data_IF_718101661022
#
_entry.id   IF_718101661022
#
_cell.length_a   1.000
_cell.length_b   1.000
_cell.length_c   1.000
_cell.angle_alpha   90.00
_cell.angle_beta   90.00
_cell.angle_gamma   90.00
#
_symmetry.space_group_name_H-M   'P 1'
#
loop_
_entity.id
_entity.type
_entity.pdbx_description
1 polymer ?
#
# COMPACT_ATOMS: atom_id res chain seq x y z
N UNK A 1 17.71 -7.95 11.06
CA UNK A 1 18.83 -6.52 10.48
C UNK A 1 18.48 -7.06 8.86
N UNK A 2 18.41 -5.38 8.15
CA UNK A 2 18.33 -6.23 6.79
C UNK A 2 18.54 -4.71 6.36
N UNK A 3 19.11 -4.09 5.29
CA UNK A 3 19.62 -2.58 4.46
C UNK A 3 19.17 -3.50 3.00
N UNK A 4 18.38 -1.61 2.94
CA UNK A 4 17.95 -1.53 1.70
C UNK A 4 18.01 -0.39 0.70
N UNK A 5 19.02 -0.85 -0.05
CA UNK A 5 19.62 0.48 -1.36
C UNK A 5 18.38 1.14 -1.94
N UNK A 6 17.50 0.89 -2.65
CA UNK A 6 16.83 1.07 -3.52
C UNK A 6 15.17 1.29 -2.97
N UNK A 7 14.48 2.20 -3.03
CA UNK A 7 13.44 2.10 -2.81
C UNK A 7 12.53 2.85 -3.96
N UNK A 8 11.54 2.82 -4.41
CA UNK A 8 10.43 3.46 -5.13
C UNK A 8 9.79 4.44 -4.39
N UNK A 9 9.20 4.28 -3.46
CA UNK A 9 8.46 5.34 -2.35
C UNK A 9 9.53 6.58 -2.42
N UNK A 10 10.96 6.15 -2.15
CA UNK A 10 11.33 7.23 -1.73
C UNK A 10 11.90 7.70 -2.66
N UNK A 11 12.39 7.77 -3.82
CA UNK A 11 12.25 7.93 -4.77
C UNK A 11 11.37 9.19 -5.52
N UNK A 12 9.94 8.52 -5.41
CA UNK A 12 8.66 9.17 -5.55
C UNK A 12 8.59 10.07 -4.01
N UNK A 13 9.20 10.79 -3.16
CA UNK A 13 8.96 11.08 -2.24
C UNK A 13 10.25 12.18 -3.44
N UNK A 14 11.08 11.94 -3.06
CA UNK A 14 12.31 12.64 -3.70
C UNK A 14 12.15 13.67 -4.64
N UNK A 15 11.80 12.85 -5.44
CA UNK A 15 10.88 13.77 -6.73
C UNK A 15 10.06 15.03 -6.40
N UNK A 16 9.11 14.80 -5.28
CA UNK A 16 8.12 15.88 -5.30
C UNK A 16 8.07 16.83 -4.02
N UNK A 17 9.45 16.40 -3.47
CA UNK A 17 10.58 17.24 -2.43
C UNK A 17 9.42 16.88 -0.86
N UNK A 18 8.44 15.68 -0.79
CA UNK A 18 8.41 14.98 0.30
C UNK A 18 8.81 13.94 1.60
N UNK A 19 10.06 14.28 1.18
CA UNK A 19 10.91 13.37 1.88
C UNK A 19 10.40 12.96 3.25
N UNK A 20 10.13 14.39 3.82
CA UNK A 20 9.72 14.75 5.51
C UNK A 20 8.38 13.64 5.60
N UNK A 21 7.67 13.38 4.93
CA UNK A 21 6.73 12.42 4.61
C UNK A 21 7.12 11.17 5.06
N UNK A 22 8.03 10.65 4.03
CA UNK A 22 8.71 9.52 4.13
C UNK A 22 9.40 8.84 4.73
N UNK A 23 9.92 9.94 5.88
CA UNK A 23 10.36 9.29 7.30
C UNK A 23 9.33 9.19 7.87
N UNK A 24 8.38 9.75 8.61
CA UNK A 24 7.42 8.85 8.58
C UNK A 24 6.66 7.98 8.68
N UNK A 25 6.32 7.75 7.19
CA UNK A 25 6.04 6.46 6.46
C UNK A 25 6.51 5.33 6.93
N UNK A 26 8.15 4.97 6.86
CA UNK A 26 8.94 4.49 6.73
C UNK A 26 8.98 4.23 8.65
N UNK A 27 9.24 4.75 9.02
CA UNK A 27 8.94 4.72 10.90
C UNK A 27 7.67 4.14 11.52
N UNK A 28 6.83 4.71 10.97
CA UNK A 28 5.04 4.32 11.37
C UNK A 28 4.48 3.36 11.39
N UNK A 29 4.28 2.97 9.52
CA UNK A 29 4.33 1.38 9.65
C UNK A 29 5.09 0.62 9.20
N UNK A 30 6.73 0.32 9.31
CA UNK A 30 6.90 -0.77 9.70
C UNK A 30 7.17 -0.97 11.50
N UNK A 31 6.85 0.15 12.49
CA UNK A 31 6.55 -0.10 13.43
C UNK A 31 5.02 -0.53 14.01
N UNK A 32 3.87 -0.01 13.35
CA UNK A 32 2.88 -0.66 13.33
C UNK A 32 2.85 -1.85 12.74
N UNK A 33 3.37 -2.53 11.55
CA UNK A 33 3.27 -3.79 11.15
C UNK A 33 3.82 -5.15 11.88
N UNK A 34 5.10 -4.37 12.47
CA UNK A 34 5.77 -5.46 13.60
C UNK A 34 4.96 -5.33 14.97
N UNK A 35 4.38 -4.47 15.18
CA UNK A 35 3.56 -4.41 16.85
C UNK A 35 2.03 -5.11 16.42
N UNK A 36 1.80 -4.93 15.35
CA UNK A 36 0.50 -5.67 14.90
C UNK A 36 0.45 -6.82 14.60
N UNK A 37 1.68 -7.68 14.19
CA UNK A 37 2.23 -9.02 13.88
C UNK A 37 2.25 -9.66 14.90
N UNK A 38 3.14 -8.80 16.11
CA UNK A 38 3.60 -9.89 16.98
C UNK A 38 2.94 -9.47 18.20
N UNK A 39 1.55 -8.66 18.18
CA UNK A 39 0.67 -8.61 19.83
C UNK A 39 1.41 -7.60 20.00
N UNK A 40 2.08 -6.74 19.85
CA UNK A 40 2.66 -5.42 20.47
C UNK A 40 4.19 -5.93 21.27
N UNK A 41 4.48 -7.35 20.59
CA UNK A 41 6.15 -7.58 21.41
C UNK A 41 6.93 -7.54 20.67
N UNK A 42 6.82 -6.88 19.48
CA UNK A 42 7.91 -6.93 18.43
C UNK A 42 8.52 -5.44 18.64
N UNK A 43 9.49 -5.40 18.83
CA UNK A 43 10.46 -4.07 18.56
C UNK A 43 11.27 -3.42 17.22
N UNK A 44 10.72 -2.28 16.61
CA UNK A 44 11.41 -2.09 15.15
C UNK A 44 12.27 -0.98 15.64
N UNK A 45 13.50 -0.82 15.61
CA UNK A 45 14.87 0.61 14.67
C UNK A 45 14.95 0.68 13.27
N UNK A 46 14.75 1.87 13.23
CA UNK A 46 15.01 2.38 11.45
C UNK A 46 16.63 3.46 12.05
N UNK A 47 17.50 2.86 11.46
CA UNK A 47 18.92 3.83 12.03
C UNK A 47 19.21 4.69 10.69
N UNK A 48 18.64 4.29 9.38
CA UNK A 48 18.65 5.26 8.82
C UNK A 48 17.64 5.07 7.46
N UNK A 49 17.44 5.84 6.81
CA UNK A 49 15.98 5.91 5.45
C UNK A 49 16.49 6.67 4.22
N UNK A 50 16.77 5.88 3.16
CA UNK A 50 16.23 6.53 1.84
C UNK A 50 15.64 7.84 1.67
N UNK A 51 14.75 8.60 2.39
CA UNK A 51 13.80 9.15 2.73
C UNK A 51 14.78 10.68 3.22
N UNK A 52 16.21 10.27 4.27
CA UNK A 52 16.87 11.39 4.35
C UNK A 52 17.89 11.36 3.24
N UNK A 53 18.39 12.38 2.83
CA UNK A 53 19.19 12.75 1.87
C UNK A 53 20.93 12.72 1.98
N UNK A 54 21.18 12.67 2.94
CA UNK A 54 22.40 11.76 3.81
C UNK A 54 22.49 10.33 4.04
N UNK A 55 21.32 9.97 4.18
CA UNK A 55 21.29 8.40 4.21
C UNK A 55 21.64 7.17 2.81
N UNK A 56 22.40 6.53 2.79
CA UNK A 56 23.07 5.93 1.43
C UNK A 56 21.82 4.73 1.03
N UNK A 57 21.48 4.01 2.48
CA UNK A 57 20.35 3.09 2.20
C UNK A 57 18.89 3.61 3.23
N UNK A 58 17.92 2.26 3.53
CA UNK A 58 17.06 2.16 4.32
C UNK A 58 17.68 0.93 5.36
N UNK A 59 17.76 1.12 6.71
CA UNK A 59 18.56 0.06 7.85
C UNK A 59 17.51 0.10 8.54
N UNK A 60 16.97 -1.64 8.57
CA UNK A 60 16.03 -1.63 9.34
C UNK A 60 16.36 -2.77 10.38
N UNK A 61 15.94 -2.67 11.71
CA UNK A 61 16.20 -4.19 12.46
C UNK A 61 14.78 -4.18 13.28
N UNK A 62 14.47 -5.53 13.43
CA UNK A 62 13.06 -6.13 14.01
C UNK A 62 14.09 -6.65 15.17
N UNK A 63 13.14 -6.86 16.37
CA UNK A 63 13.68 -7.87 17.29
C UNK A 63 12.39 -8.36 18.11
N UNK A 64 12.48 -9.34 18.17
CA UNK A 64 11.26 -9.92 19.19
C UNK A 64 12.21 -10.56 20.58
N UNK A 65 12.51 -9.79 21.53
CA UNK A 65 13.29 -10.25 22.94
C UNK A 65 12.53 -11.45 23.53
N UNK A 66 12.98 -12.24 24.24
CA UNK A 66 12.64 -13.59 25.12
C UNK A 66 11.85 -12.62 26.40
N UNK A 67 12.59 -11.32 26.96
CA UNK A 67 11.96 -10.66 27.94
C UNK A 67 9.95 -10.15 27.64
N UNK A 68 10.45 -10.20 26.11
CA UNK A 68 8.48 -9.50 25.89
C UNK A 68 7.65 -10.62 25.46
N UNK A 69 8.22 -12.02 25.51
CA UNK A 69 7.46 -13.14 25.66
C UNK A 69 6.86 -13.64 27.03
N UNK A 70 5.59 -14.23 27.08
CA UNK A 70 5.15 -14.95 28.43
C UNK A 70 5.94 -15.81 28.45
N UNK A 71 5.90 -16.61 29.75
CA UNK A 71 6.69 -18.19 29.95
C UNK A 71 5.97 -19.18 28.61
N UNK A 72 4.87 -19.46 28.29
CA UNK A 72 4.58 -20.24 28.07
C UNK A 72 5.11 -20.22 26.47
N UNK A 73 4.91 -18.56 25.72
CA UNK A 73 5.22 -18.12 24.57
C UNK A 73 6.81 -18.20 24.35
N UNK A 74 8.16 -18.13 25.38
CA UNK A 74 9.51 -18.19 25.50
C UNK A 74 9.62 -20.12 25.05
N UNK A 75 9.03 -20.78 25.19
CA UNK A 75 8.94 -22.14 25.49
C UNK A 75 8.93 -22.62 24.02
N UNK A 76 8.01 -22.08 23.42
CA UNK A 76 7.53 -21.93 22.21
C UNK A 76 7.69 -21.33 20.96
N UNK A 77 8.94 -20.20 20.91
CA UNK A 77 8.95 -19.77 20.30
C UNK A 77 9.75 -20.02 18.71
N UNK A 78 10.20 -20.91 19.33
CA UNK A 78 11.27 -21.49 18.22
C UNK A 78 10.64 -23.14 17.84
N UNK A 79 9.73 -23.54 18.29
CA UNK A 79 9.02 -24.38 17.65
C UNK A 79 8.40 -24.23 16.51
N UNK A 80 8.99 -25.28 15.09
CA UNK A 80 7.91 -25.20 13.96
C UNK A 80 6.66 -25.89 14.19
N UNK A 81 6.12 -24.90 14.29
CA UNK A 81 4.06 -24.86 14.25
C UNK A 81 3.97 -25.25 12.72
N UNK A 82 3.44 -26.62 12.64
CA UNK A 82 2.61 -26.71 11.10
C UNK A 82 1.75 -25.57 10.84
N UNK A 83 1.89 -25.42 9.64
CA UNK A 83 0.56 -24.37 9.24
C UNK A 83 -0.63 -25.11 9.59
N UNK A 84 -1.33 -24.02 10.25
CA UNK A 84 -2.84 -24.83 10.69
C UNK A 84 -3.94 -25.42 9.41
N UNK A 85 -4.84 -26.26 9.18
CA UNK A 85 -5.18 -27.00 8.56
C UNK A 85 -6.33 -26.08 7.44
N UNK A 86 -6.13 -25.69 6.90
CA UNK A 86 -6.98 -24.41 6.01
C UNK A 86 -6.87 -23.35 6.22
N UNK A 87 -5.08 -23.07 6.65
CA UNK A 87 -5.11 -21.60 6.43
C UNK A 87 -4.58 -21.35 4.65
N UNK A 88 -5.55 -20.03 4.22
CA UNK A 88 -5.24 -20.34 2.73
C UNK A 88 -4.04 -19.36 3.07
N UNK A 89 -2.90 -19.26 1.83
CA UNK A 89 -2.30 -17.84 1.25
C UNK A 89 -3.06 -17.39 1.13
N UNK A 90 -2.60 -16.01 0.90
CA UNK A 90 -3.09 -14.37 0.29
C UNK A 90 -1.66 -14.61 -0.84
N UNK A 91 -2.43 -14.72 -2.01
CA UNK A 91 -1.35 -14.10 -2.74
C UNK A 91 -0.65 -12.60 -2.57
N UNK A 92 0.38 -12.37 -3.49
CA UNK A 92 1.13 -10.89 -3.04
C UNK A 92 0.64 -10.59 -3.98
N UNK A 93 -0.12 -10.78 -4.62
CA UNK A 93 -0.97 -9.38 -5.28
C UNK A 93 -2.37 -9.62 -4.99
N UNK A 94 -2.89 -10.20 -3.51
CA UNK A 94 -3.87 -9.74 -3.24
C UNK A 94 -3.80 -8.98 -2.08
N UNK A 95 -2.59 -9.65 -1.21
CA UNK A 95 -2.45 -8.69 -0.27
C UNK A 95 -1.86 -7.39 -0.58
N UNK A 96 -1.11 -6.87 -1.68
CA UNK A 96 -0.92 -5.70 -1.84
C UNK A 96 -2.31 -4.98 -2.79
N UNK A 97 -3.10 -5.41 -3.17
CA UNK A 97 -4.73 -5.25 -2.91
C UNK A 97 -5.21 -4.56 -1.64
N UNK A 98 -5.27 -5.46 -1.22
CA UNK A 98 -5.22 -5.31 0.46
C UNK A 98 -4.97 -3.73 0.75
N UNK A 99 -3.94 -3.99 0.95
CA UNK A 99 -2.93 -2.97 1.84
C UNK A 99 -2.97 -1.45 1.05
N UNK A 100 -3.47 -1.40 -0.15
CA UNK A 100 -3.48 -0.03 -0.99
C UNK A 100 -5.00 0.40 -0.81
N UNK A 101 -5.72 -0.61 -0.57
CA UNK A 101 -7.70 -0.21 -0.10
C UNK A 101 -7.61 0.28 1.16
N UNK A 102 -6.63 -0.52 2.00
CA UNK A 102 -6.35 -0.40 3.51
C UNK A 102 -5.90 1.30 3.92
N UNK A 103 -4.90 1.88 3.43
CA UNK A 103 -4.29 2.81 3.12
C UNK A 103 -4.71 4.24 2.52
N UNK A 104 -6.10 3.35 1.44
CA UNK A 104 -6.71 4.91 0.92
C UNK A 104 -7.92 5.00 2.20
N UNK A 105 -8.12 3.70 2.53
CA UNK A 105 -9.48 4.22 4.32
C UNK A 105 -8.98 4.68 4.65
N UNK A 106 -7.79 4.64 5.32
CA UNK A 106 -7.32 5.63 6.52
C UNK A 106 -7.28 6.57 6.22
N UNK A 107 -6.28 7.10 5.34
CA UNK A 107 -6.00 8.13 4.36
C UNK A 107 -7.49 9.27 4.74
N UNK A 108 -8.51 8.30 4.06
CA UNK A 108 -10.15 8.87 3.98
C UNK A 108 -10.21 9.61 4.97
N UNK A 109 -10.40 8.49 6.35
CA UNK A 109 -11.04 8.38 7.86
C UNK A 109 -9.86 9.83 8.59
N UNK A 110 -8.74 9.83 8.63
CA UNK A 110 -7.79 10.57 8.76
C UNK A 110 -8.18 12.13 8.77
N UNK A 111 -8.42 12.78 7.23
CA UNK A 111 -8.89 13.36 6.62
C UNK A 111 -10.59 13.71 6.78
N UNK A 112 -11.15 13.04 7.03
CA UNK A 112 -11.98 13.39 7.34
C UNK A 112 -12.99 13.82 9.21
N UNK A 113 -12.00 13.45 9.63
CA UNK A 113 -11.94 13.12 11.44
C UNK A 113 -11.14 14.65 11.56
N UNK A 114 -10.20 14.72 10.96
CA UNK A 114 -9.53 15.80 11.33
C UNK A 114 -9.89 17.20 10.34
N UNK A 115 -10.39 17.76 9.47
CA UNK A 115 -10.68 18.84 8.57
C UNK A 115 -12.30 18.24 7.78
N UNK A 116 -13.07 17.26 7.84
CA UNK A 116 -14.59 17.21 7.63
C UNK A 116 -14.19 17.68 6.39
N UNK A 117 -15.21 18.66 5.63
CA UNK A 117 -15.96 18.90 4.63
C UNK A 117 -14.37 19.38 3.70
N UNK A 118 -13.49 19.69 4.03
CA UNK A 118 -12.27 20.27 3.45
C UNK A 118 -11.11 18.95 3.66
N UNK A 119 -11.14 18.07 4.40
CA UNK A 119 -10.65 16.85 4.23
C UNK A 119 -11.17 16.07 3.05
N UNK A 120 -12.22 16.11 2.81
CA UNK A 120 -13.06 15.13 1.82
C UNK A 120 -12.41 15.58 0.41
N UNK A 121 -12.36 16.95 0.62
CA UNK A 121 -11.94 18.22 -1.29
C UNK A 121 -10.49 17.41 -1.19
N UNK A 122 -9.85 17.58 -0.55
CA UNK A 122 -8.48 17.11 -0.13
C UNK A 122 -8.18 15.68 -0.50
N UNK A 123 -8.70 15.21 -0.05
CA UNK A 123 -9.16 13.53 -0.86
C UNK A 123 -9.16 13.57 -1.99
N UNK A 124 -10.34 13.90 -2.38
CA UNK A 124 -11.11 13.89 -4.09
C UNK A 124 -10.11 14.37 -4.52
N UNK A 125 -9.20 15.77 -4.65
CA UNK A 125 -7.74 16.17 -5.15
C UNK A 125 -6.84 15.27 -5.56
N UNK A 126 -6.76 14.44 -3.91
CA UNK A 126 -5.57 13.46 -3.95
C UNK A 126 -5.87 12.20 -5.23
N UNK A 127 -7.38 12.07 -5.16
CA UNK A 127 -7.58 10.84 -6.04
C UNK A 127 -7.62 11.25 -7.60
N UNK A 128 -7.86 12.67 -7.87
CA UNK A 128 -7.81 13.00 -9.40
C UNK A 128 -5.89 12.88 -9.89
N UNK A 129 -5.36 13.30 -8.70
CA UNK A 129 -4.00 13.22 -9.42
C UNK A 129 -3.40 11.94 -9.00
N UNK A 130 -3.96 11.01 -8.66
CA UNK A 130 -3.44 9.45 -8.41
C UNK A 130 -4.26 8.98 -9.55
N UNK A 131 -5.12 9.42 -10.40
CA UNK A 131 -5.27 8.67 -11.07
C UNK A 131 -5.14 9.20 -12.65
N UNK A 132 -4.76 10.50 -12.69
CA UNK A 132 -3.30 10.72 -13.77
C UNK A 132 -2.23 10.05 -13.81
N UNK A 133 -1.46 9.83 -12.41
CA UNK A 133 -0.02 10.00 -12.40
C UNK A 133 0.15 8.06 -12.19
N UNK A 134 -1.27 7.76 -11.75
CA UNK A 134 -1.12 6.27 -12.07
C UNK A 134 -1.08 5.25 -14.08
N UNK A 135 -2.33 6.33 -14.48
CA UNK A 135 -2.13 6.05 -15.86
C UNK A 135 -1.04 6.81 -16.79
N UNK A 136 -0.13 7.61 -16.33
CA UNK A 136 1.10 7.77 -17.35
C UNK A 136 2.12 6.89 -16.64
N UNK A 137 2.08 6.48 -15.37
CA UNK A 137 3.69 5.09 -14.85
C UNK A 137 2.90 4.15 -15.68
N UNK A 138 1.50 3.33 -16.10
CA UNK A 138 1.06 2.60 -16.71
C UNK A 138 1.52 2.38 -17.93
N UNK A 139 1.01 3.71 -18.86
CA UNK A 139 1.43 3.67 -19.97
C UNK A 139 3.31 3.49 -20.32
N UNK A 140 4.15 4.40 -19.00
CA UNK A 140 5.62 4.44 -19.21
C UNK A 140 5.90 2.65 -18.97
N UNK A 141 5.82 2.06 -18.04
CA UNK A 141 6.09 0.76 -17.73
C UNK A 141 4.95 -0.52 -19.36
N UNK A 142 4.01 0.06 -19.69
CA UNK A 142 4.08 -1.08 -21.04
C UNK A 142 4.80 0.04 -22.03
N UNK A 143 4.93 0.51 -22.44
CA UNK A 143 6.31 1.53 -23.64
C UNK A 143 7.31 0.79 -23.21
N UNK A 144 7.93 0.63 -22.03
CA UNK A 144 9.50 0.06 -21.70
C UNK A 144 9.38 -1.17 -21.82
N UNK A 145 8.23 -2.15 -21.60
CA UNK A 145 8.40 -3.45 -21.73
C UNK A 145 7.80 -4.00 -23.22
N UNK A 146 7.62 -2.93 -24.34
CA UNK A 146 7.34 -2.97 -25.74
C UNK A 146 5.76 -4.13 -25.60
N UNK A 147 5.08 -3.93 -25.04
CA UNK A 147 3.76 -4.72 -24.88
C UNK A 147 2.61 -3.50 -24.50
N UNK A 148 1.29 -3.83 -25.36
CA UNK A 148 0.16 -2.67 -25.31
C UNK A 148 -0.07 -2.03 -23.73
N UNK A 149 -0.97 -0.92 -23.65
CA UNK A 149 -1.29 -0.88 -22.74
C UNK A 149 -2.42 -0.56 -22.62
N UNK A 150 -3.25 -2.06 -22.60
CA UNK A 150 -4.37 -2.44 -22.67
C UNK A 150 -5.54 -3.07 -21.59
N UNK A 151 -6.24 -3.34 -21.58
CA UNK A 151 -7.47 -3.98 -20.12
C UNK A 151 -6.09 -4.95 -19.35
N UNK A 152 -5.98 -5.94 -20.38
CA UNK A 152 -5.33 -7.21 -19.46
C UNK A 152 -3.99 -6.79 -18.64
N UNK A 153 -3.26 -5.91 -19.30
CA UNK A 153 -2.28 -5.48 -18.78
C UNK A 153 -2.71 -4.29 -17.18
N UNK A 154 -3.46 -3.12 -17.45
CA UNK A 154 -3.86 -2.68 -16.73
C UNK A 154 -4.54 -3.78 -15.07
N UNK A 155 -5.17 -4.84 -15.23
CA UNK A 155 -5.49 -5.76 -14.58
C UNK A 155 -4.76 -6.32 -14.08
N UNK A 156 -3.18 -6.63 -14.36
CA UNK A 156 -2.99 -7.49 -13.51
C UNK A 156 -1.24 -5.89 -12.81
N UNK A 157 -1.61 -4.96 -13.84
CA UNK A 157 -0.49 -4.22 -13.40
C UNK A 157 -0.54 -3.15 -12.08
N UNK A 158 -2.20 -3.03 -12.47
CA UNK A 158 -2.70 -2.07 -11.22
C UNK A 158 -3.30 -2.60 -9.64
N UNK A 159 -2.90 -1.91 -8.99
CA UNK A 159 -2.98 -2.52 -7.45
C UNK A 159 -4.60 -2.71 -6.90
N UNK A 160 -5.61 -2.13 -7.92
CA UNK A 160 -7.12 -2.31 -7.76
C UNK A 160 -7.78 -2.93 -8.53
N UNK A 161 -8.77 -3.71 -7.96
CA UNK A 161 -9.72 -4.41 -9.45
C UNK A 161 -10.54 -3.31 -10.09
N UNK A 162 -10.55 -3.60 -11.54
CA UNK A 162 -11.34 -2.56 -12.27
C UNK A 162 -12.45 -3.44 -11.93
N UNK A 163 -12.70 -4.28 -11.85
CA UNK A 163 -14.28 -5.09 -11.77
C UNK A 163 -15.04 -5.05 -10.30
N UNK A 164 -14.44 -5.08 -9.34
CA UNK A 164 -15.04 -5.01 -7.97
C UNK A 164 -14.29 -4.47 -6.63
N UNK A 165 -15.37 -3.58 -6.39
CA UNK A 165 -14.65 -3.24 -4.98
C UNK A 165 -14.63 -4.13 -3.93
N UNK A 166 -13.44 -3.88 -3.22
CA UNK A 166 -12.79 -4.45 -2.25
C UNK A 166 -14.01 -4.42 -1.09
N UNK A 167 -14.05 -5.59 -0.55
CA UNK A 167 -15.09 -5.54 0.89
C UNK A 167 -14.70 -5.21 2.27
N UNK A 168 -12.89 -4.61 2.36
CA UNK A 168 -12.23 -3.56 3.25
C UNK A 168 -13.26 -2.28 3.05
N UNK A 169 -13.85 -2.09 2.22
CA UNK A 169 -14.27 -0.71 2.40
C UNK A 169 -16.08 -0.52 3.29
N UNK A 170 -16.53 -1.50 2.68
CA UNK A 170 -17.64 -1.84 3.88
C UNK A 170 -17.54 -2.29 5.09
N UNK A 171 -16.44 -3.53 5.19
CA UNK A 171 -16.25 -3.47 6.55
C UNK A 171 -15.26 -2.44 7.74
N UNK A 172 -15.03 -1.75 6.52
CA UNK A 172 -13.80 -0.54 7.62
C UNK A 172 -14.79 0.57 7.56
N UNK A 173 -16.63 0.74 7.45
CA UNK A 173 -17.01 1.29 7.15
C UNK A 173 -16.82 3.19 6.55
N UNK A 174 -16.08 2.97 5.63
CA UNK A 174 -15.87 4.17 4.44
C UNK A 174 -15.90 3.70 2.78
N UNK A 175 -17.86 3.58 2.61
CA UNK A 175 -18.74 3.32 1.92
C UNK A 175 -18.47 4.72 0.80
N UNK A 176 -18.24 5.91 1.50
CA UNK A 176 -18.38 7.26 0.59
C UNK A 176 -16.93 7.59 0.53
N UNK A 177 -16.03 6.94 0.96
CA UNK A 177 -14.46 6.81 0.18
C UNK A 177 -14.25 6.04 -0.89
N UNK A 178 -14.93 4.74 -0.71
CA UNK A 178 -15.15 3.58 -2.11
C UNK A 178 -16.06 4.21 -3.26
N UNK A 179 -16.94 4.86 -3.00
CA UNK A 179 -17.46 5.63 -3.90
C UNK A 179 -16.90 6.71 -4.94
N UNK A 180 -16.06 7.18 -4.12
CA UNK A 180 -15.18 8.95 -5.12
C UNK A 180 -14.37 7.79 -5.53
N UNK A 181 -13.33 6.74 -4.73
CA UNK A 181 -12.07 6.07 -5.65
C UNK A 181 -12.77 5.35 -7.12
N UNK A 182 -13.89 5.16 -6.48
CA UNK A 182 -14.65 4.29 -7.85
C UNK A 182 -14.70 5.52 -8.94
N UNK A 183 -15.47 6.37 -8.76
CA UNK A 183 -16.13 7.29 -9.36
C UNK A 183 -14.67 8.38 -10.32
N UNK A 184 -13.97 8.80 -9.11
CA UNK A 184 -12.43 9.31 -9.71
C UNK A 184 -11.78 8.42 -10.37
N UNK A 185 -11.41 7.35 -10.28
CA UNK A 185 -10.08 6.11 -10.21
C UNK A 185 -10.68 4.94 -11.30
N UNK A 186 -11.14 4.20 -10.60
CA UNK A 186 -11.40 3.11 -11.35
C UNK A 186 -12.46 3.53 -12.78
N UNK A 187 -13.94 3.95 -12.78
CA UNK A 187 -14.43 4.50 -13.70
C UNK A 187 -13.85 5.11 -14.83
N UNK A 188 -12.22 6.10 -14.88
CA UNK A 188 -12.00 6.57 -15.68
C UNK A 188 -10.99 5.28 -16.77
N UNK A 189 -10.08 5.11 -15.61
CA UNK A 189 -9.52 3.69 -15.92
C UNK A 189 -10.11 2.67 -16.66
N UNK A 190 -11.05 2.27 -16.10
CA UNK A 190 -11.74 1.40 -16.65
C UNK A 190 -12.13 1.76 -18.42
N UNK A 191 -12.73 2.99 -18.57
CA UNK A 191 -13.64 3.49 -19.60
C UNK A 191 -12.68 3.62 -20.79
N UNK A 192 -11.13 4.29 -20.35
CA UNK A 192 -9.99 4.10 -21.22
C UNK A 192 -9.48 2.88 -21.48
N UNK A 193 -9.78 2.05 -20.79
CA UNK A 193 -8.66 0.77 -21.02
C UNK A 193 -9.06 -0.58 -21.41
N UNK A 194 -10.66 -0.74 -20.92
CA UNK A 194 -11.52 -1.52 -20.61
C UNK A 194 -12.54 -1.82 -22.30
N UNK A 195 -12.71 -0.38 -22.74
CA UNK A 195 -14.01 -0.10 -23.89
C UNK A 195 -13.23 -0.29 -24.87
N UNK A 196 -11.50 -0.24 -25.11
CA UNK A 196 -10.85 -0.02 -26.34
C UNK A 196 -11.00 -1.58 -26.83
N UNK A 197 -10.81 -2.33 -25.89
CA UNK A 197 -10.84 -4.01 -26.38
C UNK A 197 -12.21 -4.14 -27.34
N UNK A 198 -13.31 -3.45 -27.32
CA UNK A 198 -14.57 -4.21 -27.65
C UNK A 198 -14.70 -3.40 -28.83
N UNK A 199 -13.72 -2.50 -29.35
CA UNK A 199 -13.77 -1.77 -31.27
C UNK A 199 -12.34 -2.32 -31.85
N UNK A 200 -11.83 -3.80 -31.73
CA UNK A 200 -10.78 -4.18 -32.38
C UNK A 200 -11.34 -5.68 -32.61
N UNK A 201 -12.35 -5.92 -32.43
CA UNK A 201 -13.38 -7.17 -33.40
C UNK A 201 -13.96 -7.01 -34.51
#
# INVERSE_FOLDING_TARGET
>A
MWDQFTCPMSNYWKANNAEAYGLFYCEEYMKSFLSGYTGGKGQFHLSMTLSDKRDMCCQFAAYLRPANLDAQQRCTAFEKKAVPEGATSISFADYMQEKAVLLCVFIWKELDEAFGKEGAQLYTNALRRFEKESEAMLEDIAFRRGIPCGGEFIAQSFPFSLFAASPLWSALSAVKASELFHELVISPLAAKYLQAAACAV
#
